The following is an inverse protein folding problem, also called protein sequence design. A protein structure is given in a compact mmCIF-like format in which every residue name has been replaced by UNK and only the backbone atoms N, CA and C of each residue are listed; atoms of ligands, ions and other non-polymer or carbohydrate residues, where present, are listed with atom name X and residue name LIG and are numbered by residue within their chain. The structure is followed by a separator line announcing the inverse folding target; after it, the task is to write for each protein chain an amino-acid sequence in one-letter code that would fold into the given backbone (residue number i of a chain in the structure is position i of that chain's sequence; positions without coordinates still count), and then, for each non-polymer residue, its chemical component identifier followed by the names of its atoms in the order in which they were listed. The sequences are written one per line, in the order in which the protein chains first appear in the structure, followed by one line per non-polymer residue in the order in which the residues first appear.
data_IF_139619416755
#
_entry.id   IF_139619416755
#
_cell.length_a   1.000
_cell.length_b   1.000
_cell.length_c   1.000
_cell.angle_alpha   90.00
_cell.angle_beta   90.00
_cell.angle_gamma   90.00
#
_symmetry.space_group_name_H-M   'P 1'
#
loop_
_entity.id
_entity.type
_entity.pdbx_description
1 polymer ?
#
# COMPACT_ATOMS: atom_id res chain seq x y z
N UNK A 1 -10.95 -9.26 -28.62
CA UNK A 1 -11.38 -8.93 -26.51
C UNK A 1 -9.88 -9.02 -26.17
N UNK A 2 -9.12 -9.76 -26.24
CA UNK A 2 -7.99 -10.67 -25.48
C UNK A 2 -6.64 -9.14 -25.77
N UNK A 3 -6.64 -8.75 -27.20
CA UNK A 3 -5.20 -7.56 -27.12
C UNK A 3 -6.05 -6.43 -26.79
N UNK A 4 -7.18 -5.75 -26.41
CA UNK A 4 -7.61 -5.23 -25.35
C UNK A 4 -7.43 -4.71 -23.48
N UNK A 5 -7.28 -6.17 -23.17
CA UNK A 5 -6.85 -6.60 -22.03
C UNK A 5 -5.10 -6.51 -21.84
N UNK A 6 -4.30 -6.88 -23.12
CA UNK A 6 -3.47 -6.93 -22.97
C UNK A 6 -2.63 -5.62 -22.93
N UNK A 7 -3.38 -4.59 -23.83
CA UNK A 7 -3.11 -3.13 -23.83
C UNK A 7 -3.17 -2.92 -22.65
N UNK A 8 -4.32 -2.75 -21.75
CA UNK A 8 -4.69 -2.35 -20.70
C UNK A 8 -3.58 -2.49 -19.22
N UNK A 9 -3.24 -3.86 -19.32
CA UNK A 9 -2.19 -4.54 -18.55
C UNK A 9 -1.21 -3.90 -18.70
N UNK A 10 -0.61 -3.47 -20.15
CA UNK A 10 0.99 -2.86 -20.21
C UNK A 10 0.80 -1.59 -20.17
N UNK A 11 -0.51 -0.64 -20.20
CA UNK A 11 -0.25 0.68 -19.53
C UNK A 11 -0.40 0.74 -18.44
N UNK A 12 -1.13 -0.34 -17.47
CA UNK A 12 -0.92 -0.20 -16.36
C UNK A 12 0.06 -0.42 -15.29
N UNK A 13 1.22 -1.19 -16.02
CA UNK A 13 2.31 -1.96 -15.87
C UNK A 13 3.24 -0.99 -15.64
N UNK A 14 3.16 -0.08 -16.48
CA UNK A 14 4.58 0.61 -17.63
C UNK A 14 4.26 2.13 -17.51
N UNK A 15 3.43 2.35 -17.71
CA UNK A 15 2.68 4.09 -17.81
C UNK A 15 2.46 4.98 -16.85
N UNK A 16 1.99 3.86 -15.70
CA UNK A 16 1.02 4.72 -15.04
C UNK A 16 2.02 4.66 -13.57
N UNK A 17 2.10 5.66 -13.64
CA UNK A 17 2.77 6.26 -12.05
C UNK A 17 1.54 6.14 -10.65
N UNK A 18 2.27 4.93 -9.65
CA UNK A 18 0.92 5.21 -8.66
C UNK A 18 1.13 5.52 -7.70
N UNK A 19 0.29 7.05 -6.98
CA UNK A 19 0.87 7.84 -5.97
C UNK A 19 1.27 6.50 -4.38
N UNK A 20 0.71 5.37 -4.54
CA UNK A 20 0.69 4.28 -3.05
C UNK A 20 2.35 4.46 -3.21
N UNK A 21 2.68 4.03 -4.32
CA UNK A 21 4.32 3.66 -4.61
C UNK A 21 5.29 4.90 -5.05
N UNK A 22 4.67 5.71 -4.42
CA UNK A 22 5.54 7.05 -4.91
C UNK A 22 6.02 7.14 -5.95
N UNK A 23 4.64 7.02 -6.90
CA UNK A 23 4.74 7.79 -8.39
C UNK A 23 5.22 6.78 -9.21
N UNK A 24 6.24 5.77 -8.70
CA UNK A 24 6.74 4.88 -9.55
C UNK A 24 5.76 3.77 -10.33
N UNK A 25 6.03 3.18 -11.15
CA UNK A 25 4.85 1.79 -12.20
C UNK A 25 5.37 0.71 -10.82
N UNK A 26 4.63 0.04 -11.43
CA UNK A 26 4.71 -1.39 -11.08
C UNK A 26 5.68 -2.25 -10.92
N UNK A 27 6.47 -2.17 -12.60
CA UNK A 27 7.62 -2.68 -12.69
C UNK A 27 8.77 -2.05 -12.54
N UNK A 28 8.77 -0.83 -12.52
CA UNK A 28 10.17 -0.18 -11.83
C UNK A 28 10.11 -0.84 -10.23
N UNK A 29 9.55 -0.53 -9.60
CA UNK A 29 9.26 -1.29 -8.31
C UNK A 29 9.63 -2.67 -8.25
N UNK A 30 9.04 -3.66 -8.56
CA UNK A 30 9.41 -5.12 -8.89
C UNK A 30 10.54 -5.56 -9.01
N UNK A 31 11.48 -4.58 -9.78
CA UNK A 31 12.72 -4.85 -10.70
C UNK A 31 13.58 -4.26 -9.61
N UNK A 32 13.82 -3.08 -8.59
CA UNK A 32 14.30 -2.25 -7.60
C UNK A 32 14.43 -3.14 -6.40
N UNK A 33 13.21 -3.58 -5.91
CA UNK A 33 13.21 -4.31 -4.84
C UNK A 33 13.26 -3.24 -3.73
N UNK A 34 12.88 -2.30 -3.51
CA UNK A 34 12.99 -1.24 -2.77
C UNK A 34 11.81 -1.29 -1.71
N UNK A 35 12.19 -1.24 -0.45
CA UNK A 35 11.08 -1.06 0.46
C UNK A 35 10.11 0.06 0.29
N UNK A 36 9.06 -0.11 0.57
CA UNK A 36 7.32 0.42 0.35
C UNK A 36 6.78 0.82 1.62
N UNK A 37 6.56 2.29 1.71
CA UNK A 37 6.15 2.56 2.50
C UNK A 37 4.77 2.67 2.32
N UNK A 38 3.53 1.53 3.68
CA UNK A 38 2.68 2.02 3.18
C UNK A 38 1.47 3.03 3.34
N UNK A 39 1.15 3.71 2.52
CA UNK A 39 0.59 5.23 2.83
C UNK A 39 -0.85 5.18 3.06
N UNK A 40 -1.84 3.93 3.15
CA UNK A 40 -3.08 3.63 3.51
C UNK A 40 -3.12 3.59 5.24
N UNK A 41 -3.55 4.82 6.05
CA UNK A 41 -4.36 4.78 7.30
C UNK A 41 -5.19 3.37 7.46
N UNK A 42 -4.69 2.71 8.53
CA UNK A 42 -4.82 1.41 8.84
C UNK A 42 -6.57 1.59 9.93
N UNK A 43 -7.98 1.43 9.05
CA UNK A 43 -8.36 1.72 10.14
C UNK A 43 -9.28 0.82 11.40
N UNK A 44 -8.57 -0.24 11.24
CA UNK A 44 -8.57 -1.54 12.47
C UNK A 44 -7.80 -1.03 13.59
N UNK A 45 -7.93 -0.58 14.88
CA UNK A 45 -6.97 -1.02 16.12
C UNK A 45 -6.72 -2.17 15.82
N UNK A 46 -5.30 -2.65 16.05
CA UNK A 46 -4.79 -3.72 17.01
C UNK A 46 -5.62 -3.92 18.27
N UNK A 47 -5.51 -5.26 18.70
CA UNK A 47 -6.60 -5.35 19.93
C UNK A 47 -5.09 -5.24 20.70
N UNK A 48 -3.61 -5.24 20.88
CA UNK A 48 -2.27 -4.78 21.48
C UNK A 48 -2.83 -3.43 22.00
N UNK A 49 -2.98 -2.94 21.02
CA UNK A 49 -3.45 -1.06 21.76
C UNK A 49 -4.95 -0.66 21.87
N UNK A 50 -5.65 -1.33 22.18
CA UNK A 50 -7.08 -1.35 23.20
C UNK A 50 -6.70 -2.09 24.44
N UNK A 51 -5.42 -2.39 24.73
CA UNK A 51 -5.00 -2.78 25.79
C UNK A 51 -4.54 -1.79 26.88
N UNK A 52 -3.77 -0.90 25.50
CA UNK A 52 -2.69 0.36 26.45
C UNK A 52 -3.53 1.36 27.03
N UNK A 53 -4.53 1.68 26.19
CA UNK A 53 -5.73 2.59 26.31
C UNK A 53 -6.53 2.59 27.58
N UNK A 54 -6.83 1.20 27.80
CA UNK A 54 -7.31 0.70 29.55
C UNK A 54 -5.92 0.08 30.65
N UNK A 55 -5.10 0.56 30.31
CA UNK A 55 -3.94 0.15 31.35
C UNK A 55 -3.81 1.86 31.76
N UNK A 56 -3.55 2.94 31.07
CA UNK A 56 -3.08 4.17 31.29
C UNK A 56 -4.91 4.64 32.22
N UNK A 57 -5.77 4.24 31.42
CA UNK A 57 -6.95 5.14 33.04
C UNK A 57 -6.85 4.10 34.03
N UNK A 58 -6.42 2.75 34.51
CA UNK A 58 -6.27 1.94 35.47
C UNK A 58 -5.20 2.89 36.61
N UNK A 59 -4.02 3.40 35.93
CA UNK A 59 -3.20 3.92 36.93
C UNK A 59 -3.17 5.85 36.98
N UNK A 60 -4.32 6.54 36.82
CA UNK A 60 -5.00 7.71 36.85
C UNK A 60 -5.86 7.76 38.49
#
# INVERSE_FOLDING_TARGET
AQQGVAKAISVYNHLRPHGSISYKTPIELHNHNEPVERKWKNYYVKKELLKVGVAEETYR
#
